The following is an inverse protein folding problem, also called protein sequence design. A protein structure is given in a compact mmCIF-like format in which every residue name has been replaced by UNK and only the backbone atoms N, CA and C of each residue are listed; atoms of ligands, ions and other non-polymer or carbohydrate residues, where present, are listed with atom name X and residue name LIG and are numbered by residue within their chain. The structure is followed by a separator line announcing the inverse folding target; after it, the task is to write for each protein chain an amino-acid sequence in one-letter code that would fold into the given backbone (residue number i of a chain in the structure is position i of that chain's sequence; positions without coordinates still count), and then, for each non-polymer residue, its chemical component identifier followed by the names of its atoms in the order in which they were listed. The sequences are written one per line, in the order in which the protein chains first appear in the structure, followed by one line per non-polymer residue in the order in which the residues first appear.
data_IF_577984302308
#
_entry.id   IF_577984302308
#
_cell.length_a   1.000
_cell.length_b   1.000
_cell.length_c   1.000
_cell.angle_alpha   90.00
_cell.angle_beta   90.00
_cell.angle_gamma   90.00
#
_symmetry.space_group_name_H-M   'P 1'
#
loop_
_entity.id
_entity.type
_entity.pdbx_description
1 polymer ?
#
# COMPACT_ATOMS: atom_id res chain seq x y z
N UNK A 1 -6.95 12.07 4.18
CA UNK A 1 -7.76 12.88 3.56
C UNK A 1 -7.65 13.03 1.74
N UNK A 2 -6.29 13.85 1.04
CA UNK A 2 -5.69 13.66 0.27
C UNK A 2 -6.06 12.34 -0.56
N UNK A 3 -5.30 11.11 -0.14
CA UNK A 3 -5.71 10.50 -0.26
C UNK A 3 -6.38 9.37 -0.77
N UNK A 4 -7.73 9.74 -0.11
CA UNK A 4 -9.24 9.31 -0.20
C UNK A 4 -9.59 9.84 -1.66
N UNK A 5 -9.46 11.53 -1.95
CA UNK A 5 -9.88 12.01 -2.94
C UNK A 5 -9.69 11.68 -4.18
N UNK A 6 -8.00 11.48 -4.10
CA UNK A 6 -7.14 10.74 -5.24
C UNK A 6 -7.90 9.58 -6.08
N UNK A 7 -8.41 8.62 -4.99
CA UNK A 7 -9.06 7.12 -5.35
C UNK A 7 -8.31 6.27 -5.92
N UNK A 8 -8.53 5.80 -6.94
CA UNK A 8 -7.60 5.16 -7.57
C UNK A 8 -6.48 5.52 -8.55
N UNK A 9 -6.14 6.74 -8.69
CA UNK A 9 -4.91 8.27 -9.12
C UNK A 9 -3.10 7.57 -8.77
N UNK A 10 -2.85 6.41 -9.01
CA UNK A 10 -2.35 5.34 -8.97
C UNK A 10 -0.67 6.42 -8.94
N UNK A 11 -0.31 7.17 -10.41
CA UNK A 11 0.82 7.29 -10.60
C UNK A 11 1.64 7.96 -9.67
N UNK A 12 1.32 9.25 -9.75
CA UNK A 12 2.52 10.70 -9.64
C UNK A 12 1.84 10.84 -8.21
N UNK A 13 0.50 11.39 -7.72
CA UNK A 13 -0.12 11.66 -6.73
C UNK A 13 -0.20 11.14 -5.77
N UNK A 14 0.34 9.71 -5.57
CA UNK A 14 0.43 8.36 -4.32
C UNK A 14 1.87 9.30 -3.99
N UNK A 15 2.85 8.93 -4.74
CA UNK A 15 4.44 9.56 -4.31
C UNK A 15 4.49 10.79 -3.70
N UNK A 16 3.71 11.74 -4.00
CA UNK A 16 3.67 12.58 -3.36
C UNK A 16 3.58 12.78 -2.16
N UNK A 17 2.01 12.13 -1.96
CA UNK A 17 1.88 11.68 -0.56
C UNK A 17 2.45 10.95 0.40
N UNK A 18 3.24 10.15 -0.38
CA UNK A 18 4.80 9.04 0.84
C UNK A 18 5.41 9.65 0.69
N UNK A 19 5.93 11.42 -0.23
CA UNK A 19 7.26 12.20 0.18
C UNK A 19 6.82 12.96 1.21
N UNK A 20 5.76 13.38 1.76
CA UNK A 20 5.41 14.57 2.39
C UNK A 20 5.10 13.52 3.65
N UNK A 21 4.89 12.03 3.74
CA UNK A 21 4.54 11.52 4.91
C UNK A 21 6.02 11.28 5.24
N UNK A 22 6.76 10.59 4.43
CA UNK A 22 8.23 10.81 5.28
C UNK A 22 9.14 11.81 5.47
N UNK A 23 9.10 13.27 5.24
CA UNK A 23 9.70 14.27 5.22
C UNK A 23 9.04 14.74 6.46
N UNK A 24 7.65 15.27 6.29
CA UNK A 24 6.98 15.62 8.15
C UNK A 24 7.21 14.56 9.18
N UNK A 25 7.22 13.35 9.24
CA UNK A 25 7.34 12.15 10.27
C UNK A 25 8.49 11.28 10.07
N UNK A 26 9.53 11.89 10.24
CA UNK A 26 10.78 11.02 9.68
C UNK A 26 10.54 9.58 11.02
N UNK A 27 10.54 9.79 12.21
CA UNK A 27 10.14 8.83 13.41
C UNK A 27 9.35 8.16 13.07
N UNK A 28 7.88 8.51 12.85
CA UNK A 28 6.54 7.61 12.36
C UNK A 28 6.51 7.30 11.15
N UNK A 29 7.11 7.46 10.25
CA UNK A 29 7.15 7.59 8.70
C UNK A 29 6.17 6.01 8.05
N UNK A 30 6.67 5.53 8.80
CA UNK A 30 5.56 4.05 8.29
C UNK A 30 4.03 3.84 8.89
N UNK A 31 3.86 4.39 9.94
CA UNK A 31 2.29 4.45 10.30
C UNK A 31 1.46 5.51 9.29
N UNK A 32 2.29 6.89 9.34
CA UNK A 32 1.63 7.86 8.35
C UNK A 32 1.37 7.44 6.94
N UNK A 33 2.34 6.40 5.81
CA UNK A 33 2.41 5.74 4.91
C UNK A 33 1.48 5.14 5.11
N UNK A 34 1.16 3.80 6.21
CA UNK A 34 0.07 3.12 6.36
C UNK A 34 -1.15 3.71 6.28
N UNK A 35 -1.27 4.36 7.09
CA UNK A 35 -2.79 5.27 7.37
C UNK A 35 -3.33 6.19 6.07
N UNK A 36 -1.95 6.94 5.07
CA UNK A 36 -2.31 7.31 3.86
C UNK A 36 -2.53 6.62 2.88
N UNK A 37 -1.95 5.61 2.53
CA UNK A 37 -2.27 4.40 1.80
C UNK A 37 -3.58 3.99 1.75
N UNK A 38 -3.72 3.29 3.16
CA UNK A 38 -4.97 2.70 3.72
C UNK A 38 -6.72 3.78 3.15
N UNK A 39 -6.46 4.85 3.18
CA UNK A 39 -7.96 5.33 2.68
C UNK A 39 -7.89 5.28 1.08
N UNK A 40 -7.21 5.58 0.07
CA UNK A 40 -7.06 4.97 -1.53
C UNK A 40 -7.55 3.77 -1.43
N UNK A 41 -8.14 2.47 -0.44
CA UNK A 41 -8.83 1.74 -0.50
C UNK A 41 -10.11 1.71 -0.14
N UNK A 42 -10.53 2.54 0.47
CA UNK A 42 -11.74 3.22 0.96
C UNK A 42 -12.41 3.96 0.15
N UNK A 43 -12.05 4.71 -0.73
CA UNK A 43 -12.31 5.86 -1.73
C UNK A 43 -13.60 4.92 -2.58
N UNK A 44 -13.74 4.04 -3.37
CA UNK A 44 -14.30 3.53 -4.22
C UNK A 44 -15.76 3.29 -3.23
N UNK A 45 -15.73 2.79 -1.89
CA UNK A 45 -17.13 2.17 -1.11
C UNK A 45 -17.27 3.64 -0.78
N UNK A 46 -16.89 4.79 -0.63
CA UNK A 46 -17.34 6.17 -0.44
C UNK A 46 -18.44 6.54 -1.62
N UNK A 47 -17.66 6.18 -3.34
CA UNK A 47 -18.16 7.02 -4.17
C UNK A 47 -19.41 6.14 -4.34
N UNK A 48 -19.46 5.47 -4.01
CA UNK A 48 -20.55 4.23 -4.02
C UNK A 48 -21.91 4.40 -3.13
N UNK A 49 -21.47 4.94 -2.13
CA UNK A 49 -22.36 5.40 -1.02
C UNK A 49 -23.45 6.95 -1.89
N UNK A 50 -22.23 8.05 -2.35
CA UNK A 50 -22.43 8.73 -2.72
C UNK A 50 -23.55 8.61 -4.60
N UNK A 51 -23.06 7.78 -5.03
CA UNK A 51 -23.99 7.27 -6.06
C UNK A 51 -25.34 6.73 -5.70
N UNK A 52 -25.05 5.92 -4.65
CA UNK A 52 -26.29 5.41 -4.18
C UNK A 52 -27.61 6.39 -3.30
N UNK A 53 -26.75 7.37 -2.74
CA UNK A 53 -27.41 8.18 -2.09
C UNK A 53 -28.09 9.17 -2.99
N UNK A 54 -28.51 9.62 -4.46
CA UNK A 54 -28.73 9.99 -5.18
C UNK A 54 -29.69 8.98 -6.45
N UNK A 55 -28.84 7.90 -6.66
CA UNK A 55 -30.05 6.94 -7.57
C UNK A 55 -29.37 5.75 -7.12
N UNK A 56 -29.72 4.95 -6.43
CA UNK A 56 -29.20 3.01 -6.97
C UNK A 56 -29.64 2.36 -7.33
N UNK A 57 -30.40 3.18 -8.24
CA UNK A 57 -30.46 2.07 -9.82
C UNK A 57 -29.45 2.43 -11.25
N UNK A 58 -28.67 3.61 -10.85
CA UNK A 58 -27.95 4.04 -12.28
C UNK A 58 -25.96 3.78 -11.75
N UNK A 59 -25.47 3.44 -12.44
CA UNK A 59 -23.65 3.31 -12.00
C UNK A 59 -23.34 4.72 -12.93
N UNK A 60 -23.52 4.42 -13.52
CA UNK A 60 -23.54 6.53 -14.61
C UNK A 60 -22.73 7.37 -13.27
N UNK A 61 -23.21 7.55 -12.39
CA UNK A 61 -22.28 8.50 -11.11
C UNK A 61 -21.66 8.18 -10.53
N UNK A 62 -21.44 6.33 -10.33
CA UNK A 62 -20.03 6.26 -9.01
C UNK A 62 -19.15 5.94 -10.66
N UNK A 63 -19.40 5.61 -12.04
CA UNK A 63 -18.20 6.41 -12.87
C UNK A 63 -17.99 7.15 -13.08
N UNK A 64 -18.86 8.28 -13.24
CA UNK A 64 -18.25 9.69 -13.25
C UNK A 64 -17.74 10.24 -11.78
N UNK A 65 -17.76 9.82 -11.10
CA UNK A 65 -17.10 9.82 -9.93
C UNK A 65 -15.76 9.67 -10.20
N UNK A 66 -15.66 8.26 -10.21
CA UNK A 66 -14.02 7.90 -10.39
C UNK A 66 -13.71 8.41 -11.42
N UNK A 67 -13.56 9.19 -12.41
CA UNK A 67 -13.28 9.57 -13.31
C UNK A 67 -12.94 11.16 -13.41
N UNK A 68 -14.10 11.46 -12.31
CA UNK A 68 -13.69 13.36 -12.41
C UNK A 68 -12.53 13.61 -10.68
N UNK A 69 -13.09 13.22 -9.82
CA UNK A 69 -12.81 12.66 -8.75
C UNK A 69 -10.85 13.01 -8.18
N UNK A 70 -10.45 12.12 -8.64
CA UNK A 70 -9.16 11.49 -8.83
C UNK A 70 -8.37 13.04 -9.98
N UNK A 71 -9.02 13.33 -11.18
CA UNK A 71 -8.80 14.55 -11.97
C UNK A 71 -8.65 15.61 -11.33
N UNK A 72 -9.98 16.30 -10.56
CA UNK A 72 -9.69 17.37 -10.34
C UNK A 72 -8.70 17.24 -9.01
N UNK A 73 -8.84 16.41 -7.87
CA UNK A 73 -7.49 16.27 -6.48
C UNK A 73 -6.64 16.39 -7.38
N UNK A 74 -5.73 15.59 -8.20
CA UNK A 74 -4.80 15.95 -8.95
C UNK A 74 -4.30 16.95 -9.56
N UNK A 75 -5.55 17.83 -9.71
CA UNK A 75 -4.54 19.24 -10.28
C UNK A 75 -4.25 19.89 -9.06
N UNK A 76 -5.44 20.37 -7.94
CA UNK A 76 -5.45 20.68 -7.04
C UNK A 76 -4.05 20.44 -6.53
N UNK A 77 -3.90 19.27 -6.00
CA UNK A 77 -2.75 19.01 -5.58
C UNK A 77 -1.45 19.10 -6.27
N UNK A 78 -1.41 19.52 -7.32
CA UNK A 78 -0.54 19.98 -8.25
C UNK A 78 -0.15 21.79 -7.85
N UNK A 79 -1.35 22.54 -7.84
CA UNK A 79 -0.76 23.63 -7.45
C UNK A 79 -0.62 23.33 -6.28
N UNK A 80 -1.13 23.14 -5.40
CA UNK A 80 -0.71 22.88 -3.73
C UNK A 80 0.98 22.96 -3.54
N UNK A 81 1.21 21.82 -4.50
CA UNK A 81 3.03 21.77 -4.68
C UNK A 81 3.91 22.54 -5.04
N UNK A 82 3.39 23.56 -5.82
CA UNK A 82 3.89 24.45 -6.57
C UNK A 82 4.00 25.17 -5.86
N UNK A 83 3.20 25.34 -4.49
CA UNK A 83 3.44 26.40 -3.70
C UNK A 83 4.43 26.64 -2.71
N UNK A 84 3.80 24.74 -2.24
CA UNK A 84 5.03 24.33 -1.22
C UNK A 84 6.68 24.52 -1.17
N UNK A 85 6.70 24.85 0.20
CA UNK A 85 8.34 24.74 0.56
C UNK A 85 8.24 23.83 2.04
N UNK A 86 8.74 22.78 1.90
CA UNK A 86 9.02 22.44 3.15
C UNK A 86 9.59 23.34 4.66
N UNK A 87 9.15 22.96 5.65
CA UNK A 87 9.73 24.06 6.60
C UNK A 87 11.34 23.64 7.37
N UNK A 88 12.28 24.00 7.13
CA UNK A 88 13.51 24.28 7.07
C UNK A 88 14.27 23.24 8.49
N UNK A 89 14.09 23.29 9.51
CA UNK A 89 13.95 21.88 10.73
C UNK A 89 13.00 21.44 10.88
N UNK A 90 13.59 20.33 11.68
CA UNK A 90 13.20 19.25 12.42
C UNK A 90 12.47 19.96 14.01
N UNK A 91 11.44 19.49 14.36
CA UNK A 91 11.00 19.91 15.33
C UNK A 91 11.72 19.32 16.50
N UNK A 92 11.93 20.19 17.86
CA UNK A 92 13.10 19.77 19.11
C UNK A 92 12.39 18.45 19.80
N UNK A 93 13.37 18.06 20.21
CA UNK A 93 12.91 16.90 21.04
C UNK A 93 11.89 16.94 21.91
N UNK A 94 10.30 16.56 21.86
CA UNK A 94 9.71 16.81 22.75
C UNK A 94 8.61 16.32 22.57
N UNK A 95 8.07 16.37 21.10
CA UNK A 95 6.82 15.59 20.82
C UNK A 95 6.99 14.30 20.52
N UNK A 96 7.88 13.27 20.18
CA UNK A 96 7.80 12.05 19.53
C UNK A 96 6.58 11.47 20.37
N UNK A 97 6.55 11.30 21.58
CA UNK A 97 5.37 10.39 22.18
C UNK A 97 4.46 11.05 22.07
N UNK A 98 3.98 12.11 21.73
CA UNK A 98 2.03 12.54 21.53
C UNK A 98 2.26 12.24 20.05
N UNK A 99 2.94 11.95 19.38
CA UNK A 99 2.74 11.69 17.67
C UNK A 99 2.16 10.37 17.64
N UNK A 100 2.53 9.28 18.30
CA UNK A 100 2.77 7.61 18.04
C UNK A 100 1.03 7.71 18.37
N UNK A 101 0.41 8.00 19.59
CA UNK A 101 -0.59 7.93 20.34
C UNK A 101 -2.07 8.43 19.52
N UNK A 102 -1.40 9.75 18.91
CA UNK A 102 -2.40 10.11 18.04
C UNK A 102 -2.13 9.27 16.47
N UNK A 103 -1.26 8.76 16.15
CA UNK A 103 -1.55 7.72 15.32
C UNK A 103 -2.14 6.74 15.36
N UNK A 104 -1.86 5.79 16.68
CA UNK A 104 -2.75 4.70 17.40
C UNK A 104 -4.23 5.15 17.14
N UNK A 105 -4.32 6.42 17.55
CA UNK A 105 -5.87 7.08 17.50
C UNK A 105 -6.31 6.93 15.87
N UNK A 106 -5.71 7.51 15.32
CA UNK A 106 -6.29 7.94 13.74
C UNK A 106 -6.31 6.24 13.36
N UNK A 107 -5.22 5.09 13.46
CA UNK A 107 -5.20 3.93 13.32
C UNK A 107 -6.34 2.98 13.65
N UNK A 108 -6.85 3.61 14.83
CA UNK A 108 -8.48 2.93 15.38
C UNK A 108 -9.78 3.79 14.50
N UNK A 109 -9.36 5.05 14.56
CA UNK A 109 -10.62 5.67 13.84
C UNK A 109 -10.74 4.88 12.23
N UNK A 110 -9.83 4.80 11.61
CA UNK A 110 -9.75 4.39 10.51
C UNK A 110 -10.07 2.63 10.28
N UNK A 111 -9.57 1.86 11.17
CA UNK A 111 -10.15 0.68 11.46
C UNK A 111 -11.51 0.60 11.58
N UNK A 112 -12.24 1.31 12.34
CA UNK A 112 -14.09 1.73 12.59
C UNK A 112 -14.11 1.92 11.70
N UNK A 113 -14.07 2.98 10.80
CA UNK A 113 -14.50 3.55 9.46
C UNK A 113 -14.59 2.47 8.65
N UNK A 114 -13.46 1.81 8.38
CA UNK A 114 -13.20 1.06 7.30
C UNK A 114 -14.46 -0.32 7.64
N UNK A 115 -14.23 -0.64 8.68
CA UNK A 115 -15.38 -2.09 9.83
C UNK A 115 -16.72 -1.27 9.13
N UNK A 116 -17.18 0.09 9.75
CA UNK A 116 -18.21 0.51 9.18
C UNK A 116 -18.87 1.07 7.73
N UNK A 117 -18.06 0.82 7.35
CA UNK A 117 -18.02 0.71 5.56
C UNK A 117 -18.73 -0.53 5.09
N UNK A 118 -17.25 -1.34 5.47
CA UNK A 118 -17.85 -2.89 5.08
C UNK A 118 -18.96 -3.74 5.25
N UNK A 119 -19.60 -3.18 6.84
CA UNK A 119 -21.01 -4.00 6.74
C UNK A 119 -21.65 -3.19 6.54
N UNK A 120 -21.62 -2.26 6.95
CA UNK A 120 -23.02 -1.15 6.13
C UNK A 120 -22.74 -0.66 4.36
N UNK A 121 -22.35 -0.59 3.47
CA UNK A 121 -22.40 -0.93 1.97
C UNK A 121 -22.98 -1.94 1.25
N UNK A 122 -22.80 -2.73 2.01
CA UNK A 122 -23.73 -3.87 1.57
C UNK A 122 -25.44 -3.76 1.91
N UNK A 123 -25.80 -2.83 2.86
CA UNK A 123 -27.19 -2.81 3.01
C UNK A 123 -27.73 -1.53 2.87
N UNK A 124 -27.14 -0.69 2.12
CA UNK A 124 -27.49 0.77 1.45
C UNK A 124 -28.10 0.22 0.05
N UNK A 125 -29.23 -0.28 -0.56
CA UNK A 125 -29.95 -0.60 -1.22
C UNK A 125 -31.06 0.90 -1.63
N UNK A 126 -31.48 1.50 -0.32
CA UNK A 126 -32.12 2.68 -0.24
C UNK A 126 -31.77 3.87 0.14
N UNK A 127 -31.74 5.10 -0.60
CA UNK A 127 -31.86 6.15 -0.87
C UNK A 127 -31.91 6.45 0.46
N UNK A 128 -32.55 6.37 1.70
CA UNK A 128 -32.24 7.38 2.96
C UNK A 128 -31.42 6.21 3.61
N UNK A 129 -31.33 5.06 3.53
CA UNK A 129 -30.27 4.41 4.20
C UNK A 129 -28.80 4.87 3.56
N UNK A 130 -28.29 4.95 2.61
CA UNK A 130 -27.51 5.33 1.99
C UNK A 130 -26.92 6.45 2.06
N UNK A 131 -27.76 7.49 2.42
CA UNK A 131 -27.44 9.14 3.35
C UNK A 131 -27.13 9.04 4.54
N UNK A 132 -28.17 8.00 4.93
CA UNK A 132 -27.41 7.86 6.59
C UNK A 132 -26.20 7.26 6.51
N UNK A 133 -26.15 6.00 6.00
CA UNK A 133 -24.25 6.07 5.66
C UNK A 133 -23.27 6.70 5.35
N UNK A 134 -24.00 7.48 4.69
CA UNK A 134 -22.81 8.42 4.08
C UNK A 134 -22.56 9.42 5.03
N UNK A 135 -23.43 9.73 5.80
CA UNK A 135 -23.29 10.95 6.90
C UNK A 135 -22.63 10.42 7.85
N UNK A 136 -22.52 8.96 8.63
CA UNK A 136 -21.87 8.52 9.19
C UNK A 136 -20.59 8.46 9.51
N UNK A 137 -19.85 7.77 7.48
CA UNK A 137 -18.80 7.64 7.46
C UNK A 137 -18.20 9.15 7.16
N UNK A 138 -18.77 10.08 6.86
CA UNK A 138 -18.35 11.48 6.93
C UNK A 138 -18.03 11.82 7.66
N UNK A 139 -18.94 11.99 9.06
CA UNK A 139 -18.59 12.10 10.52
C UNK A 139 -16.97 11.50 10.87
N UNK A 140 -17.15 10.33 10.56
CA UNK A 140 -16.24 9.18 11.16
C UNK A 140 -14.64 10.30 10.01
N UNK A 141 -14.99 10.31 9.05
CA UNK A 141 -13.67 10.74 8.69
C UNK A 141 -13.70 12.39 9.40
N UNK A 142 -14.10 13.16 9.26
CA UNK A 142 -13.73 14.09 9.55
C UNK A 142 -13.23 14.44 11.58
N UNK A 143 -14.04 13.53 11.99
CA UNK A 143 -13.43 13.37 13.29
C UNK A 143 -11.92 13.51 13.39
N UNK A 144 -11.02 12.91 13.26
CA UNK A 144 -9.73 12.75 13.00
C UNK A 144 -9.43 14.53 12.33
N UNK A 145 -9.48 15.11 11.69
CA UNK A 145 -9.01 16.71 11.84
C UNK A 145 -9.53 17.46 12.56
N UNK A 146 -10.66 17.24 13.35
CA UNK A 146 -10.71 18.05 14.62
C UNK A 146 -10.07 17.62 16.02
N UNK A 147 -9.31 16.19 16.05
CA UNK A 147 -8.33 15.94 16.80
C UNK A 147 -7.28 16.75 17.19
N UNK A 148 -6.59 17.51 15.82
CA UNK A 148 -5.66 18.44 15.86
C UNK A 148 -6.58 20.04 16.52
N UNK A 149 -7.47 20.16 16.38
CA UNK A 149 -7.79 21.53 16.85
C UNK A 149 -8.68 21.34 18.25
N UNK A 150 -9.21 20.29 18.82
CA UNK A 150 -9.30 20.06 19.69
C UNK A 150 -8.87 19.96 21.14
N UNK A 151 -7.22 20.08 20.87
CA UNK A 151 -6.22 19.65 21.87
C UNK A 151 -5.86 21.39 21.95
N UNK A 152 -6.82 22.63 22.59
CA UNK A 152 -6.55 23.70 22.90
C UNK A 152 -5.59 23.67 23.89
N UNK A 153 -4.17 23.52 23.80
CA UNK A 153 -3.08 23.53 24.80
C UNK A 153 -1.69 23.59 24.19
N UNK A 154 -1.54 23.36 22.69
CA UNK A 154 -0.34 23.42 22.41
C UNK A 154 0.30 25.00 21.71
N UNK A 155 -0.36 25.43 21.75
CA UNK A 155 0.48 27.06 21.46
C UNK A 155 0.42 27.55 22.56
N UNK A 156 0.07 27.47 23.44
CA UNK A 156 0.55 28.29 25.46
C UNK A 156 0.64 27.69 26.40
N UNK A 157 1.90 26.56 26.49
CA UNK A 157 2.17 26.20 27.63
C UNK A 157 3.73 26.39 27.78
N UNK A 158 4.32 27.56 27.58
CA UNK A 158 5.50 27.75 27.83
C UNK A 158 5.96 27.93 29.78
N UNK A 159 6.74 27.24 30.17
CA UNK A 159 6.76 27.43 31.77
C UNK A 159 5.76 26.01 32.23
N UNK A 160 5.94 24.96 33.05
CA UNK A 160 6.59 24.15 34.22
C UNK A 160 6.92 22.76 34.23
N UNK A 161 8.53 23.01 34.53
CA UNK A 161 9.00 21.78 34.13
C UNK A 161 8.58 20.98 35.58
N UNK A 162 8.83 20.02 35.61
CA UNK A 162 8.79 18.67 37.20
C UNK A 162 8.87 17.49 36.66
N UNK A 163 10.24 16.86 36.60
CA UNK A 163 11.11 15.85 36.46
C UNK A 163 9.96 14.42 36.82
N UNK A 164 9.59 13.42 36.43
CA UNK A 164 9.61 12.50 36.96
C UNK A 164 9.77 11.26 35.72
N UNK A 165 10.67 10.62 35.83
CA UNK A 165 11.57 9.53 34.53
C UNK A 165 10.59 8.30 34.70
N UNK A 166 10.63 7.50 33.87
CA UNK A 166 10.92 6.40 33.44
C UNK A 166 11.47 5.72 31.74
N UNK A 167 12.57 5.59 31.34
CA UNK A 167 13.17 4.69 30.65
C UNK A 167 14.49 5.25 29.37
N UNK A 168 15.64 4.68 30.12
CA UNK A 168 16.96 4.85 29.78
C UNK A 168 16.63 4.21 28.88
N UNK A 169 16.79 4.32 27.10
CA UNK A 169 17.76 3.28 26.13
C UNK A 169 17.05 4.47 24.69
N UNK A 170 17.70 5.33 24.68
CA UNK A 170 18.09 6.17 22.89
C UNK A 170 19.05 7.24 23.01
N UNK A 171 20.15 6.81 23.54
CA UNK A 171 21.45 7.51 23.95
C UNK A 171 22.22 7.27 22.43
N UNK A 172 22.73 5.68 21.83
CA UNK A 172 23.70 5.65 20.92
C UNK A 172 23.28 5.52 19.70
N UNK A 173 21.74 5.89 19.59
CA UNK A 173 21.78 6.07 18.13
C UNK A 173 21.75 7.72 17.73
N UNK A 174 21.52 8.68 19.17
CA UNK A 174 21.53 9.98 19.04
C UNK A 174 22.69 10.28 18.19
N UNK A 175 24.04 10.00 19.14
CA UNK A 175 25.78 10.64 19.14
C UNK A 175 25.91 10.49 17.82
N UNK A 176 25.61 9.57 17.12
CA UNK A 176 26.14 9.15 15.40
C UNK A 176 25.37 10.15 14.15
N UNK A 177 24.19 10.83 14.82
CA UNK A 177 23.49 11.60 14.18
C UNK A 177 23.90 13.28 14.26
N UNK A 178 24.19 13.45 15.19
CA UNK A 178 24.60 14.56 15.54
C UNK A 178 25.82 14.87 15.31
N UNK A 179 27.07 13.78 15.29
CA UNK A 179 28.33 13.79 14.88
C UNK A 179 28.72 14.11 13.23
N UNK A 180 27.74 14.07 12.82
CA UNK A 180 27.46 14.38 10.91
C UNK A 180 27.24 15.49 10.80
N UNK A 181 26.62 16.40 11.39
CA UNK A 181 26.07 17.83 11.41
C UNK A 181 26.90 19.12 11.31
N UNK A 182 28.38 18.13 12.23
CA UNK A 182 29.31 19.58 12.35
C UNK A 182 30.61 19.20 11.48
N UNK A 183 30.48 19.81 10.07
CA UNK A 183 31.40 20.22 9.76
C UNK A 183 31.34 21.49 8.72
N UNK A 184 32.13 22.30 8.92
CA UNK A 184 31.83 23.82 8.50
C UNK A 184 33.19 23.28 7.15
N UNK A 185 32.20 23.94 5.58
CA UNK A 185 32.87 23.80 4.61
C UNK A 185 34.47 24.94 4.73
N UNK A 186 35.39 24.12 3.94
CA UNK A 186 36.75 24.63 3.46
C UNK A 186 37.74 24.90 4.69
N UNK A 187 38.89 24.10 4.49
CA UNK A 187 40.31 24.99 4.37
C UNK A 187 41.39 23.59 3.57
N UNK A 188 42.30 24.03 2.71
CA UNK A 188 43.15 23.36 2.15
C UNK A 188 44.11 22.91 2.91
N UNK A 189 44.69 21.86 2.13
CA UNK A 189 45.75 21.24 2.08
C UNK A 189 46.95 20.64 2.64
N UNK A 190 47.90 19.48 2.84
CA UNK A 190 49.23 19.19 2.86
C UNK A 190 49.48 17.85 4.29
N UNK A 191 49.66 16.85 3.48
CA UNK A 191 50.89 15.87 4.28
C UNK A 191 50.37 15.28 5.49
N UNK A 192 50.62 13.97 5.47
CA UNK A 192 51.82 12.97 5.79
C UNK A 192 51.49 11.48 5.67
N UNK A 193 51.43 10.96 4.60
CA UNK A 193 52.49 9.66 4.82
C UNK A 193 51.80 7.78 5.37
N UNK A 194 51.56 7.10 4.31
CA UNK A 194 51.64 6.18 4.35
C UNK A 194 51.49 5.15 5.18
N UNK A 195 50.82 4.23 5.83
CA UNK A 195 51.15 3.12 6.20
C UNK A 195 50.14 2.12 4.66
N UNK A 196 50.99 1.48 3.52
CA UNK A 196 50.25 0.07 3.19
C UNK A 196 50.74 -0.84 3.85
N UNK A 197 49.70 -1.62 3.55
CA UNK A 197 49.19 -3.22 3.68
C UNK A 197 48.10 -3.75 3.24
N UNK A 198 48.79 -4.48 2.03
CA UNK A 198 48.68 -5.72 1.65
C UNK A 198 47.24 -5.96 0.98
N UNK A 199 46.25 -5.87 0.04
CA UNK A 199 46.05 -7.18 -0.86
C UNK A 199 45.45 -8.14 -0.52
N UNK A 200 44.29 -8.17 0.04
CA UNK A 200 43.15 -9.39 -0.04
C UNK A 200 42.05 -9.35 -0.73
N UNK A 201 41.55 -9.53 -1.95
CA UNK A 201 40.48 -9.28 -2.48
C UNK A 201 38.85 -10.00 -2.08
N UNK A 202 39.33 -10.46 -1.29
CA UNK A 202 38.16 -12.09 -0.44
C UNK A 202 37.07 -11.68 0.81
N UNK A 203 37.06 -10.73 1.10
CA UNK A 203 36.42 -10.19 2.48
C UNK A 203 36.06 -8.68 2.33
N UNK A 204 35.46 -7.87 1.44
CA UNK A 204 35.00 -6.65 1.33
C UNK A 204 33.82 -6.00 1.44
N UNK A 205 32.78 -7.50 1.36
CA UNK A 205 31.75 -7.37 1.58
C UNK A 205 30.90 -8.20 3.06
N UNK A 206 30.76 -7.41 3.69
CA UNK A 206 29.98 -7.57 4.89
C UNK A 206 30.12 -6.26 6.17
N UNK A 207 30.53 -4.91 5.03
CA UNK A 207 29.91 -3.62 6.06
C UNK A 207 28.57 -4.22 6.66
N UNK A 208 27.96 -3.85 7.78
CA UNK A 208 26.61 -3.75 8.54
C UNK A 208 25.83 -2.65 7.77
N UNK A 209 25.04 -2.98 7.00
CA UNK A 209 23.95 -2.10 6.33
C UNK A 209 23.43 -0.92 7.46
N UNK A 210 24.00 0.29 7.70
CA UNK A 210 23.67 1.88 8.03
C UNK A 210 22.30 1.89 7.38
N UNK A 211 21.20 1.02 7.89
CA UNK A 211 19.95 1.25 7.16
C UNK A 211 19.84 3.10 7.10
N UNK A 212 19.35 3.88 6.06
CA UNK A 212 19.18 5.26 5.77
C UNK A 212 19.68 6.11 5.33
N UNK A 213 21.23 5.73 5.04
CA UNK A 213 22.10 6.26 4.33
C UNK A 213 21.54 6.69 3.06
N UNK A 214 21.56 7.92 1.89
CA UNK A 214 21.58 8.24 1.03
C UNK A 214 22.45 7.48 0.05
N UNK A 215 21.22 6.85 -1.09
CA UNK A 215 21.64 5.96 -1.86
C UNK A 215 21.62 6.35 -3.22
N UNK A 216 22.95 6.57 -3.80
CA UNK A 216 22.17 7.09 -5.46
C UNK A 216 21.40 6.10 -6.06
N UNK A 217 20.62 6.64 -6.98
CA UNK A 217 19.54 5.57 -7.50
C UNK A 217 20.29 4.90 -8.37
N UNK A 218 21.97 4.65 -8.87
CA UNK A 218 22.49 3.91 -9.93
C UNK A 218 22.78 2.36 -8.78
N UNK A 219 23.31 3.21 -7.74
CA UNK A 219 23.44 2.15 -6.53
C UNK A 219 22.57 1.28 -6.21
N UNK A 220 21.18 1.80 -6.49
CA UNK A 220 20.16 1.08 -6.04
C UNK A 220 19.96 -0.25 -7.31
N UNK A 221 20.03 0.33 -8.55
CA UNK A 221 19.59 -1.07 -9.56
C UNK A 221 21.16 -1.61 -9.79
N UNK A 222 22.61 -1.32 -9.46
CA UNK A 222 23.41 -2.58 -8.95
C UNK A 222 23.65 -3.52 -7.81
N UNK A 223 22.69 -3.25 -6.82
CA UNK A 223 22.64 -4.32 -5.53
C UNK A 223 21.56 -5.16 -6.18
N UNK A 224 22.20 -6.65 -5.58
CA UNK A 224 21.53 -7.98 -5.44
C UNK A 224 19.82 -7.89 -4.49
N UNK A 225 20.28 -7.13 -3.37
CA UNK A 225 19.12 -6.98 -2.19
C UNK A 225 17.83 -6.56 -2.88
N UNK A 226 18.12 -5.24 -4.09
CA UNK A 226 17.15 -4.49 -4.60
C UNK A 226 16.45 -5.58 -5.88
N UNK A 227 17.12 -6.44 -6.44
CA UNK A 227 16.20 -7.38 -7.36
C UNK A 227 15.95 -8.72 -6.81
N UNK A 228 16.13 -8.75 -5.17
CA UNK A 228 15.40 -10.17 -4.74
C UNK A 228 14.29 -9.21 -3.78
N UNK A 229 14.05 -7.95 -3.51
CA UNK A 229 12.85 -7.53 -3.02
C UNK A 229 12.44 -6.91 -4.48
N UNK A 230 12.79 -6.64 -5.90
CA UNK A 230 11.63 -6.25 -6.73
C UNK A 230 11.31 -7.81 -6.73
N UNK A 231 11.65 -8.72 -7.38
CA UNK A 231 11.21 -10.12 -7.44
C UNK A 231 10.22 -10.77 -6.83
N UNK A 232 10.81 -10.30 -5.18
CA UNK A 232 9.39 -10.89 -4.54
C UNK A 232 8.18 -9.90 -4.51
N UNK A 233 8.43 -8.95 -4.57
CA UNK A 233 6.95 -7.79 -4.69
C UNK A 233 6.45 -8.14 -6.45
N UNK A 234 7.11 -8.28 -7.29
CA UNK A 234 6.63 -9.03 -8.46
C UNK A 234 5.63 -10.78 -8.32
N UNK A 235 6.10 -11.32 -7.83
CA UNK A 235 5.41 -12.93 -7.50
C UNK A 235 4.46 -12.50 -6.42
N UNK A 236 4.25 -11.28 -5.63
CA UNK A 236 3.33 -10.76 -4.71
C UNK A 236 1.95 -10.01 -4.78
N UNK A 237 2.52 -8.43 -4.75
CA UNK A 237 2.00 -7.36 -4.99
C UNK A 237 1.42 -7.26 -5.83
N UNK A 238 2.34 -7.58 -7.38
CA UNK A 238 1.43 -7.68 -8.94
C UNK A 238 0.89 -8.79 -8.84
N UNK A 239 1.15 -10.29 -8.80
CA UNK A 239 0.17 -10.72 -9.27
C UNK A 239 -1.28 -11.03 -8.15
N UNK A 240 -0.96 -9.99 -7.05
CA UNK A 240 -2.47 -10.28 -6.31
C UNK A 240 -3.28 -8.88 -7.02
N UNK A 241 -2.79 -7.78 -7.89
CA UNK A 241 -2.97 -7.03 -8.69
C UNK A 241 -4.35 -7.34 -9.88
N UNK A 242 -2.92 -8.41 -10.47
CA UNK A 242 -3.04 -9.35 -11.70
C UNK A 242 -4.54 -9.57 -11.70
N UNK A 243 -4.71 -10.17 -10.33
CA UNK A 243 -5.95 -11.16 -10.18
C UNK A 243 -6.52 -9.75 -9.81
N UNK A 244 -6.79 -9.16 -9.06
CA UNK A 244 -8.14 -8.06 -8.55
C UNK A 244 -8.53 -7.40 -9.99
N UNK A 245 -7.74 -7.25 -10.75
CA UNK A 245 -7.92 -6.31 -12.40
C UNK A 245 -9.08 -7.55 -13.33
N UNK A 246 -8.59 -8.91 -13.07
CA UNK A 246 -9.75 -9.57 -13.54
C UNK A 246 -10.19 -10.42 -12.75
N UNK A 247 -10.71 -9.98 -11.45
CA UNK A 247 -11.79 -10.38 -10.28
C UNK A 247 -12.87 -10.84 -11.37
N UNK A 248 -13.57 -10.02 -11.90
CA UNK A 248 -14.80 -9.71 -12.91
C UNK A 248 -14.79 -11.07 -13.51
N UNK A 249 -14.14 -11.50 -14.24
CA UNK A 249 -14.09 -11.87 -15.04
C UNK A 249 -14.20 -14.06 -14.58
N UNK A 250 -12.98 -13.25 -13.53
CA UNK A 250 -12.98 -15.04 -12.93
C UNK A 250 -14.17 -15.39 -11.98
N UNK A 251 -15.03 -14.55 -11.79
CA UNK A 251 -16.74 -14.70 -11.05
C UNK A 251 -17.37 -14.96 -11.67
N UNK A 252 -17.44 -14.51 -12.83
CA UNK A 252 -18.46 -14.22 -13.98
C UNK A 252 -18.39 -16.19 -15.04
N UNK A 253 -16.50 -16.26 -14.87
CA UNK A 253 -16.58 -17.67 -15.51
C UNK A 253 -16.53 -18.88 -14.56
N UNK A 254 -16.63 -18.97 -13.38
CA UNK A 254 -17.40 -19.94 -12.63
C UNK A 254 -18.97 -19.81 -12.13
N UNK A 255 -19.54 -19.16 -12.95
CA UNK A 255 -20.76 -18.74 -12.56
C UNK A 255 -21.66 -17.78 -11.53
N UNK A 256 -20.69 -17.21 -10.92
CA UNK A 256 -20.93 -16.27 -9.89
C UNK A 256 -21.03 -15.02 -10.03
N UNK A 257 -21.96 -14.48 -11.44
CA UNK A 257 -22.01 -13.28 -11.84
C UNK A 257 -22.73 -12.63 -10.59
N UNK A 258 -23.51 -12.77 -10.33
CA UNK A 258 -24.53 -11.99 -9.03
C UNK A 258 -23.51 -11.06 -7.95
N UNK A 259 -22.34 -11.92 -7.51
CA UNK A 259 -21.06 -12.06 -6.85
C UNK A 259 -20.17 -11.10 -7.49
N UNK A 260 -20.01 -10.66 -8.02
CA UNK A 260 -19.09 -9.39 -8.59
C UNK A 260 -19.07 -8.25 -7.62
N UNK A 261 -19.76 -7.90 -7.48
CA UNK A 261 -19.88 -6.48 -6.69
C UNK A 261 -19.56 -6.72 -5.48
N UNK A 262 -19.88 -7.76 -4.38
CA UNK A 262 -19.54 -8.19 -3.47
C UNK A 262 -17.96 -8.53 -3.43
N UNK A 263 -17.44 -9.10 -4.58
CA UNK A 263 -16.02 -9.56 -3.83
C UNK A 263 -15.26 -8.54 -4.16
N UNK A 264 -15.67 -7.51 -5.26
CA UNK A 264 -14.69 -6.14 -5.39
C UNK A 264 -14.54 -5.82 -4.28
N UNK A 265 -15.69 -5.46 -3.13
CA UNK A 265 -15.63 -4.82 -2.04
C UNK A 265 -15.11 -5.81 -1.44
N UNK A 266 -14.98 -6.88 -0.96
CA UNK A 266 -14.43 -7.51 -0.15
C UNK A 266 -13.51 -7.77 -0.16
N UNK A 267 -12.37 -7.69 -1.13
CA UNK A 267 -11.32 -7.68 -2.20
C UNK A 267 -11.22 -6.08 -1.55
N UNK A 268 -11.18 -5.09 -2.21
CA UNK A 268 -11.29 -3.32 -1.53
C UNK A 268 -10.93 -3.17 0.31
N UNK A 269 -12.03 -3.90 0.60
CA UNK A 269 -12.10 -3.87 2.51
C UNK A 269 -11.10 -4.81 2.70
N UNK A 270 -10.60 -5.94 2.77
CA UNK A 270 -9.33 -6.59 3.09
C UNK A 270 -7.89 -6.01 2.55
N UNK A 271 -7.81 -5.19 1.50
CA UNK A 271 -6.85 -4.31 1.20
C UNK A 271 -6.42 -3.22 2.56
N UNK A 272 -7.90 -2.41 2.54
CA UNK A 272 -7.41 -1.58 3.10
C UNK A 272 -7.27 -2.15 4.82
N UNK A 273 -7.35 -3.36 5.55
CA UNK A 273 -6.81 -3.72 6.17
C UNK A 273 -5.73 -4.27 6.30
N UNK A 274 -5.45 -4.59 5.24
CA UNK A 274 -3.77 -4.86 4.96
C UNK A 274 -2.64 -4.33 4.94
N UNK A 275 -3.32 -2.67 4.96
CA UNK A 275 -2.84 -1.60 4.88
C UNK A 275 -2.52 -1.55 5.74
N UNK A 276 -3.46 -1.10 6.75
CA UNK A 276 -3.21 -0.58 8.08
C UNK A 276 -2.44 -1.86 8.67
N UNK A 277 -2.68 -3.16 8.58
CA UNK A 277 -1.78 -3.96 9.49
C UNK A 277 -0.25 -3.67 8.84
N UNK A 278 0.33 -3.40 7.90
CA UNK A 278 1.68 -2.74 7.68
C UNK A 278 2.22 -2.42 9.09
N UNK A 279 1.56 -1.60 9.84
CA UNK A 279 1.99 -1.01 10.87
C UNK A 279 2.37 -2.02 12.12
N UNK A 280 1.97 -2.96 11.95
CA UNK A 280 2.18 -3.85 12.97
C UNK A 280 3.31 -4.53 13.32
N UNK A 281 4.43 -3.98 12.73
CA UNK A 281 5.59 -4.33 13.18
C UNK A 281 6.51 -3.23 13.98
N UNK A 282 6.01 -2.16 14.03
CA UNK A 282 6.54 -0.62 14.71
C UNK A 282 5.77 -0.65 16.30
N UNK A 283 4.52 -1.73 16.38
CA UNK A 283 3.81 -1.84 17.90
C UNK A 283 4.23 -2.74 18.44
N UNK A 284 4.83 -4.01 17.53
CA UNK A 284 5.38 -5.38 18.77
C UNK A 284 6.29 -5.06 19.20
N UNK A 285 6.68 -5.87 20.80
CA UNK A 285 7.54 -5.26 21.72
C UNK A 285 8.69 -6.08 21.26
N UNK A 286 10.36 -5.05 21.27
CA UNK A 286 10.96 -6.20 20.77
C UNK A 286 12.00 -6.96 21.21
N UNK A 287 11.05 -8.07 21.69
CA UNK A 287 11.41 -9.32 21.80
C UNK A 287 11.11 -9.85 20.36
N UNK A 288 10.63 -9.51 19.17
CA UNK A 288 10.48 -9.98 18.05
C UNK A 288 10.69 -8.99 16.84
N UNK A 289 12.03 -9.27 17.14
CA UNK A 289 12.97 -8.17 15.95
C UNK A 289 12.64 -8.76 14.79
N UNK A 290 12.25 -8.87 13.66
CA UNK A 290 11.86 -9.52 12.10
C UNK A 290 12.50 -8.48 11.81
N UNK A 291 13.55 -8.24 10.48
CA UNK A 291 13.57 -7.08 9.60
C UNK A 291 12.27 -6.92 8.78
N UNK A 292 12.05 -5.79 8.28
CA UNK A 292 10.65 -5.62 7.83
C UNK A 292 10.52 -6.05 6.49
N UNK A 293 12.08 -6.58 5.80
CA UNK A 293 11.83 -7.64 4.64
C UNK A 293 11.17 -9.18 5.61
N UNK A 294 11.44 -9.43 6.25
CA UNK A 294 10.90 -10.84 6.82
C UNK A 294 8.85 -10.63 7.28
N UNK A 295 8.65 -9.14 7.44
CA UNK A 295 7.37 -8.76 7.65
C UNK A 295 6.52 -9.15 6.43
N UNK A 296 7.24 -8.64 5.61
CA UNK A 296 7.10 -8.65 3.90
C UNK A 296 6.77 -9.86 3.15
N UNK A 297 8.00 -11.11 3.86
CA UNK A 297 7.56 -12.17 3.19
C UNK A 297 6.96 -12.95 4.46
N UNK A 298 5.69 -12.56 5.30
CA UNK A 298 5.15 -13.59 6.26
C UNK A 298 4.00 -13.11 5.44
N UNK A 299 3.74 -11.35 4.77
CA UNK A 299 3.24 -11.12 4.58
C UNK A 299 1.93 -11.92 3.01
N UNK A 300 3.07 -12.21 2.04
CA UNK A 300 3.32 -13.32 1.19
C UNK A 300 2.77 -14.44 0.90
N UNK A 301 2.52 -15.10 2.57
CA UNK A 301 2.13 -16.65 2.56
C UNK A 301 0.33 -16.53 2.17
N UNK A 302 -0.43 -15.27 2.70
CA UNK A 302 -1.92 -15.71 2.43
C UNK A 302 -1.99 -15.55 1.12
N UNK A 303 -1.53 -14.94 0.76
CA UNK A 303 -1.58 -15.18 -1.49
C UNK A 303 -1.16 -16.40 -1.71
N UNK A 304 0.02 -17.13 -1.61
CA UNK A 304 0.31 -18.55 -1.90
C UNK A 304 -1.23 -19.64 -1.43
N UNK A 305 -1.50 -19.19 -0.12
CA UNK A 305 -2.15 -20.25 0.68
C UNK A 305 -3.86 -19.79 -0.64
N UNK A 306 -4.01 -19.17 -0.44
CA UNK A 306 -5.67 -18.32 -1.44
C UNK A 306 -5.50 -19.01 -3.15
N UNK A 307 -4.09 -19.24 -3.73
CA UNK A 307 -4.33 -19.72 -4.88
C UNK A 307 -4.31 -21.27 -4.70
N UNK A 308 -3.44 -21.82 -3.79
CA UNK A 308 -4.10 -23.34 -3.29
C UNK A 308 -5.51 -23.40 -3.36
N UNK A 309 -5.86 -22.74 -2.44
CA UNK A 309 -7.50 -22.84 -2.36
C UNK A 309 -8.03 -22.54 -3.56
N UNK A 310 -7.65 -21.74 -4.26
CA UNK A 310 -8.30 -21.57 -5.52
C UNK A 310 -8.23 -22.93 -6.39
N UNK A 311 -7.24 -23.21 -6.86
CA UNK A 311 -7.22 -24.52 -7.45
C UNK A 311 -7.96 -25.86 -6.89
N UNK A 312 -7.96 -26.03 -5.45
CA UNK A 312 -8.62 -27.50 -5.15
C UNK A 312 -9.93 -27.41 -4.87
N UNK A 313 -10.57 -25.84 -4.83
CA UNK A 313 -12.09 -25.90 -4.82
C UNK A 313 -12.92 -25.32 -5.71
N UNK A 314 -13.56 -25.14 -6.30
CA UNK A 314 -14.70 -24.59 -7.19
C UNK A 314 -15.78 -24.06 -6.37
N UNK A 315 -15.67 -23.89 -4.87
CA UNK A 315 -17.00 -23.49 -4.05
C UNK A 315 -16.48 -21.92 -3.92
N UNK A 316 -18.39 -21.51 -3.97
CA UNK A 316 -18.13 -19.74 -3.77
C UNK A 316 -17.53 -19.59 -2.21
N UNK A 317 -17.94 -20.36 -1.51
CA UNK A 317 -16.71 -20.14 -0.19
C UNK A 317 -15.39 -20.01 -0.14
N UNK A 318 -14.73 -20.80 -1.04
CA UNK A 318 -13.40 -20.57 -1.75
C UNK A 318 -12.68 -19.71 -2.01
N UNK A 319 -13.85 -19.27 -3.27
CA UNK A 319 -13.65 -17.83 -4.26
C UNK A 319 -13.58 -16.44 -2.91
N UNK A 320 -14.17 -16.66 -2.27
CA UNK A 320 -14.77 -15.73 -1.87
C UNK A 320 -13.02 -15.23 -0.49
N UNK A 321 -13.13 -16.57 0.21
CA UNK A 321 -11.99 -16.91 1.18
C UNK A 321 -10.50 -16.33 0.42
N UNK A 322 -10.47 -17.08 -0.52
CA UNK A 322 -9.34 -16.37 -1.67
C UNK A 322 -9.19 -15.02 -1.79
N UNK A 323 -10.12 -14.48 -2.65
CA UNK A 323 -10.31 -13.16 -2.56
C UNK A 323 -9.67 -12.44 -1.26
N UNK A 324 -10.37 -12.88 -0.25
CA UNK A 324 -10.23 -12.15 1.02
C UNK A 324 -8.47 -11.66 1.80
N UNK A 325 -8.03 -13.23 1.56
CA UNK A 325 -6.36 -13.22 1.77
C UNK A 325 -5.70 -12.61 0.58
N UNK A 326 -5.90 -12.61 -0.74
CA UNK A 326 -5.14 -12.17 -1.51
C UNK A 326 -5.33 -10.65 -1.63
N UNK A 327 -6.71 -9.51 -0.83
CA UNK A 327 -7.01 -8.71 -0.61
C UNK A 327 -6.16 -7.90 0.61
N UNK A 328 -6.28 -8.95 1.66
CA UNK A 328 -5.27 -8.55 3.05
C UNK A 328 -3.63 -8.75 2.52
N UNK A 329 -2.75 -9.44 1.67
CA UNK A 329 -1.78 -9.54 1.72
C UNK A 329 -1.20 -8.85 0.99
N UNK A 330 -1.95 -8.05 -0.48
CA UNK A 330 -1.38 -7.35 -1.13
C UNK A 330 -1.57 -5.80 -0.57
N UNK A 331 -2.65 -5.71 -0.05
CA UNK A 331 -2.43 -4.26 0.93
C UNK A 331 -1.64 -4.56 1.98
N UNK A 332 -1.08 -5.61 2.50
CA UNK A 332 -0.11 -4.94 3.37
C UNK A 332 1.36 -4.80 2.24
N UNK A 333 1.35 -5.87 1.41
CA UNK A 333 2.36 -5.40 0.72
C UNK A 333 2.96 -4.20 0.07
N UNK A 334 1.60 -3.76 -0.28
CA UNK A 334 2.01 -2.06 -0.96
C UNK A 334 2.21 -0.90 -0.12
N UNK A 335 1.62 -1.26 1.57
CA UNK A 335 2.23 -0.36 2.45
C UNK A 335 3.51 -0.29 2.82
N UNK A 336 3.71 -1.76 3.13
CA UNK A 336 5.10 -1.94 3.78
C UNK A 336 6.22 -1.69 2.41
N UNK A 337 5.97 -1.58 1.28
CA UNK A 337 6.46 -1.42 0.44
C UNK A 337 7.43 -0.25 -0.16
N UNK A 338 6.40 0.74 0.45
CA UNK A 338 6.65 1.99 0.61
C UNK A 338 7.85 2.43 1.55
N UNK A 339 7.16 2.15 2.66
CA UNK A 339 8.45 1.80 4.00
C UNK A 339 9.66 1.22 3.94
N UNK A 340 9.46 0.24 3.33
CA UNK A 340 10.32 -0.40 3.13
C UNK A 340 11.77 0.26 2.55
N UNK A 341 10.98 0.62 1.24
CA UNK A 341 11.88 1.41 0.34
C UNK A 341 12.78 2.84 0.50
N UNK A 342 11.80 3.30 1.55
CA UNK A 342 12.42 4.28 2.37
C UNK A 342 13.68 4.41 3.43
N UNK A 343 13.18 3.30 3.88
CA UNK A 343 14.35 2.72 5.05
C UNK A 343 15.57 2.13 3.90
N UNK A 344 15.48 1.61 2.84
CA UNK A 344 16.63 0.73 2.70
C UNK A 344 17.53 1.65 1.93
N UNK A 345 16.77 2.69 1.33
CA UNK A 345 17.35 3.88 0.28
C UNK A 345 17.62 4.88 0.67
N UNK A 346 17.09 5.37 1.86
CA UNK A 346 16.71 7.00 1.82
C UNK A 346 16.15 7.49 2.03
N UNK A 347 15.61 8.54 2.87
CA UNK A 347 14.07 8.98 2.82
C UNK A 347 14.64 9.90 1.27
N UNK A 348 15.20 10.92 0.62
CA UNK A 348 15.17 11.82 -0.13
C UNK A 348 15.19 11.28 -1.62
N UNK A 349 15.50 10.11 -1.79
CA UNK A 349 15.62 9.37 -3.21
C UNK A 349 14.12 8.39 -3.05
N UNK A 350 13.26 8.30 -2.14
CA UNK A 350 12.40 7.37 -1.37
C UNK A 350 11.19 7.17 -2.53
N UNK A 351 11.23 8.66 -2.98
CA UNK A 351 9.73 8.39 -3.81
C UNK A 351 9.83 8.13 -5.68
N UNK A 352 11.24 7.93 -5.85
CA UNK A 352 12.37 8.15 -7.02
C UNK A 352 12.63 5.91 -7.44
N UNK A 353 12.70 5.80 -6.21
CA UNK A 353 13.48 4.42 -5.79
C UNK A 353 12.01 3.73 -5.40
N UNK A 354 10.40 4.36 -5.05
CA UNK A 354 9.44 3.56 -5.19
C UNK A 354 8.95 3.30 -6.58
N UNK A 355 9.07 4.38 -7.31
CA UNK A 355 8.63 4.56 -8.25
C UNK A 355 9.19 3.59 -9.19
N UNK A 356 10.72 3.52 -9.44
CA UNK A 356 11.40 2.23 -9.93
C UNK A 356 10.89 1.28 -9.71
N UNK A 357 10.41 1.21 -8.58
CA UNK A 357 9.88 -0.44 -7.85
C UNK A 357 8.66 -0.78 -8.57
N UNK A 358 7.86 -0.04 -8.61
CA UNK A 358 6.47 -0.24 -8.77
C UNK A 358 6.27 -0.35 -10.42
N UNK A 359 6.97 0.07 -11.27
CA UNK A 359 7.46 -0.56 -12.78
C UNK A 359 7.50 -2.24 -12.87
N UNK A 360 7.36 -3.00 -11.54
CA UNK A 360 7.58 -4.43 -11.77
C UNK A 360 5.65 -4.86 -12.22
N UNK A 361 4.85 -3.53 -11.52
CA UNK A 361 3.49 -3.94 -12.06
C UNK A 361 3.23 -3.59 -13.40
N UNK A 362 3.25 -3.00 -14.47
CA UNK A 362 3.27 -2.97 -15.99
C UNK A 362 3.77 -4.01 -16.57
N UNK A 363 5.21 -4.76 -16.10
CA UNK A 363 5.94 -5.84 -16.40
C UNK A 363 5.29 -7.20 -15.93
N UNK A 364 5.04 -6.99 -14.89
CA UNK A 364 4.20 -8.34 -14.28
C UNK A 364 2.59 -8.45 -14.68
N UNK A 365 1.94 -7.54 -14.69
CA UNK A 365 1.23 -7.27 -15.93
C UNK A 365 1.39 -8.22 -17.22
N UNK A 366 2.15 -7.81 -17.59
CA UNK A 366 2.76 -7.97 -19.09
C UNK A 366 2.98 -9.67 -19.52
N UNK A 367 3.48 -9.78 -18.18
CA UNK A 367 4.44 -11.61 -17.44
C UNK A 367 3.05 -12.40 -17.65
N UNK A 368 2.41 -12.07 -16.57
CA UNK A 368 1.55 -12.57 -16.44
C UNK A 368 0.11 -12.98 -16.98
N UNK A 369 0.11 -11.78 -18.06
CA UNK A 369 -1.06 -11.92 -18.62
C UNK A 369 -1.22 -12.61 -19.98
N UNK A 370 0.71 -12.37 -20.50
CA UNK A 370 0.81 -13.80 -21.46
C UNK A 370 0.97 -14.75 -20.90
N UNK A 371 1.29 -15.40 -19.70
CA UNK A 371 1.36 -16.60 -19.32
C UNK A 371 -0.22 -17.27 -18.94
N UNK A 372 -1.04 -16.31 -18.35
CA UNK A 372 -2.12 -16.68 -18.65
C UNK A 372 -2.87 -17.15 -20.12
N UNK A 373 -2.68 -16.00 -21.05
CA UNK A 373 -3.36 -16.70 -22.45
C UNK A 373 -2.78 -17.85 -22.83
N UNK A 374 -1.27 -17.70 -22.84
CA UNK A 374 -0.05 -18.82 -23.61
C UNK A 374 -1.45 -20.32 -22.60
N UNK A 375 -1.34 -20.50 -21.46
CA UNK A 375 -1.66 -21.57 -20.94
C UNK A 375 -3.35 -21.95 -21.11
N UNK A 376 -3.73 -21.00 -21.26
CA UNK A 376 -5.97 -20.95 -21.87
C UNK A 376 -5.92 -21.64 -23.56
N UNK A 377 -4.55 -20.36 -24.01
CA UNK A 377 -4.58 -21.47 -25.46
C UNK A 377 -4.32 -22.63 -25.65
N UNK A 378 -3.28 -23.08 -24.94
CA UNK A 378 -2.96 -24.93 -24.89
C UNK A 378 -3.62 -25.52 -23.85
N UNK A 379 -4.34 -25.32 -23.36
CA UNK A 379 -5.96 -26.15 -23.09
C UNK A 379 -6.89 -26.11 -23.83
N UNK A 380 -7.43 -24.85 -24.72
CA UNK A 380 -8.22 -24.91 -25.87
C UNK A 380 -7.66 -25.82 -27.09
N UNK A 381 -6.89 -26.22 -27.15
CA UNK A 381 -6.19 -27.49 -28.41
C UNK A 381 -6.62 -28.91 -27.85
N UNK A 382 -6.13 -29.30 -26.41
CA UNK A 382 -6.98 -30.14 -26.35
C UNK A 382 -8.16 -30.78 -26.38
N UNK A 383 -9.29 -29.81 -26.38
CA UNK A 383 -10.25 -30.35 -26.47
C UNK A 383 -11.30 -30.43 -27.14
N UNK A 384 -11.14 -31.47 -28.25
CA UNK A 384 -11.22 -31.57 -29.30
C UNK A 384 -13.14 -31.67 -29.77
N UNK A 385 -13.44 -30.48 -29.58
CA UNK A 385 -15.06 -30.50 -30.02
C UNK A 385 -15.19 -29.07 -30.38
N UNK A 386 -14.72 -29.24 -32.02
CA UNK A 386 -15.58 -28.01 -32.71
C UNK A 386 -16.92 -28.30 -33.20
N UNK A 387 -17.65 -27.93 -32.44
CA UNK A 387 -18.88 -27.42 -32.91
C UNK A 387 -19.19 -26.24 -34.32
N UNK A 388 -18.97 -25.89 -35.53
CA UNK A 388 -19.36 -25.22 -36.11
C UNK A 388 -20.66 -25.25 -36.64
N UNK A 389 -21.23 -24.35 -36.04
CA UNK A 389 -22.46 -23.55 -36.92
C UNK A 389 -22.37 -22.10 -37.02
N UNK A 390 -22.04 -21.84 -38.58
CA UNK A 390 -22.21 -20.80 -39.20
C UNK A 390 -21.61 -19.48 -38.38
N UNK A 391 -20.87 -19.36 -39.21
CA UNK A 391 -20.51 -17.58 -39.18
C UNK A 391 -20.30 -16.91 -37.99
N UNK A 392 -20.64 -17.37 -36.69
CA UNK A 392 -20.78 -16.27 -35.55
C UNK A 392 -19.81 -17.35 -34.52
N UNK A 393 -18.53 -17.38 -33.91
CA UNK A 393 -17.81 -18.07 -32.76
C UNK A 393 -18.74 -17.67 -31.52
N UNK A 394 -20.17 -18.19 -31.04
CA UNK A 394 -20.27 -18.46 -29.62
C UNK A 394 -20.05 -19.37 -29.04
N UNK A 395 -19.04 -19.76 -27.87
CA UNK A 395 -18.34 -21.20 -27.54
C UNK A 395 -19.54 -21.17 -26.43
N UNK A 396 -20.11 -22.13 -26.53
CA UNK A 396 -21.35 -22.61 -24.98
C UNK A 396 -20.70 -24.05 -24.76
N UNK A 397 -20.02 -24.23 -23.49
CA UNK A 397 -20.15 -25.75 -23.39
C UNK A 397 -19.65 -25.45 -21.84
N UNK A 398 -20.78 -25.71 -21.07
CA UNK A 398 -21.45 -24.85 -19.57
C UNK A 398 -21.09 -25.97 -18.65
N UNK A 399 -19.76 -26.54 -18.10
CA UNK A 399 -19.43 -26.89 -16.98
C UNK A 399 -18.32 -26.87 -16.79
N UNK A 400 -17.48 -27.91 -17.39
CA UNK A 400 -16.29 -28.28 -17.53
C UNK A 400 -15.13 -27.43 -17.98
N UNK A 401 -15.21 -26.70 -18.97
CA UNK A 401 -14.51 -25.47 -19.52
C UNK A 401 -14.15 -24.17 -18.85
N UNK A 402 -15.47 -24.20 -17.64
CA UNK A 402 -15.31 -22.49 -16.68
C UNK A 402 -14.29 -23.15 -15.97
N UNK A 403 -14.35 -24.20 -15.15
CA UNK A 403 -13.36 -24.31 -14.08
C UNK A 403 -12.08 -24.39 -14.53
N UNK A 404 -11.97 -25.10 -15.63
CA UNK A 404 -10.19 -24.77 -16.14
C UNK A 404 -10.05 -23.08 -16.63
N UNK A 405 -10.73 -22.19 -17.05
CA UNK A 405 -10.57 -20.87 -17.30
C UNK A 405 -10.21 -20.40 -16.01
N UNK A 406 -11.52 -20.75 -14.86
CA UNK A 406 -11.23 -20.16 -13.70
C UNK A 406 -9.35 -20.52 -13.10
N UNK A 407 -8.95 -21.56 -12.80
CA UNK A 407 -7.83 -21.98 -12.66
C UNK A 407 -6.59 -21.11 -13.43
N UNK A 408 -6.93 -20.55 -15.12
CA UNK A 408 -5.87 -19.86 -15.05
C UNK A 408 -5.72 -18.39 -15.57
N UNK A 409 -6.95 -17.92 -15.10
CA UNK A 409 -7.06 -16.61 -14.95
C UNK A 409 -6.39 -16.16 -13.66
N UNK A 410 -5.89 -17.05 -13.07
CA UNK A 410 -5.35 -17.02 -11.19
C UNK A 410 -4.10 -17.60 -10.88
N UNK A 411 -3.48 -17.49 -11.99
CA UNK A 411 -2.08 -18.51 -12.50
C UNK A 411 -1.55 -16.66 -12.99
#
# INVERSE_FOLDING_TARGET
MLSLLAGCSICWFNTVCYVICIKYFPANKALALSLSTSFSGVSGAIYNLIANSIDPNDNKLFFLLNAVVPLITSAVALLLMIRYSPPDAPPLDGTHHYDSANFLLLTAVAISTGLYLLVLNSVSSDVAVARLVLTGAIVLLVLPLVTPLMVPGVVNISFHQEDSGFILIDKDHRELLEVQMQRPDGFLDRDLNKVDFDNNPLFKDEQPVVLGEEHSTKLLITRLDFWLYYVAYMCGGTIALVYSNNLGQISESLGYQSDVGSLVSLYSACSFFGRLLSTLPDFLPHKMYYARTGWLASALVPTQVAFLLLVSSDSNAALTTATALIGLSSGFVFSAAVSITAELFGPNSAGVNHNILITNIPLGSLVYSLLAALIYEANIGNSGEVVSQDGSKIYQSAGEKHSIQCKFCAL
#
